data_IF_202542217120
#
_entry.id   IF_202542217120
#
_cell.length_a   1.000
_cell.length_b   1.000
_cell.length_c   1.000
_cell.angle_alpha   90.00
_cell.angle_beta   90.00
_cell.angle_gamma   90.00
#
_symmetry.space_group_name_H-M   'P 1'
#
loop_
_entity.id
_entity.type
_entity.pdbx_description
1 polymer ?
#
# COMPACT_ATOMS: atom_id res chain seq x y z
N UNK A 1 70.03 65.97 -43.66
CA UNK A 1 71.25 66.52 -43.06
C UNK A 1 69.64 67.94 -43.35
N UNK A 2 69.89 68.79 -42.51
CA UNK A 2 69.67 70.47 -42.58
C UNK A 2 68.76 71.50 -43.97
N UNK A 3 67.94 71.37 -43.70
CA UNK A 3 67.07 72.86 -44.30
C UNK A 3 65.33 72.95 -44.42
N UNK A 4 64.65 73.57 -43.56
CA UNK A 4 64.43 74.56 -42.54
C UNK A 4 65.25 75.72 -43.75
N UNK A 5 64.11 76.64 -44.04
CA UNK A 5 64.14 77.94 -44.34
C UNK A 5 63.95 78.37 -45.79
N UNK A 6 62.43 78.43 -45.54
CA UNK A 6 61.81 79.17 -46.85
C UNK A 6 60.61 80.04 -45.96
N UNK A 7 60.44 80.29 -45.25
CA UNK A 7 59.34 81.02 -44.93
C UNK A 7 59.40 82.16 -45.66
N UNK A 8 58.17 82.94 -45.69
CA UNK A 8 57.81 84.56 -46.19
C UNK A 8 57.54 83.90 -47.58
N UNK A 9 56.16 83.68 -47.94
CA UNK A 9 55.19 84.89 -47.78
C UNK A 9 53.80 84.80 -48.22
N UNK A 10 53.36 84.55 -47.24
CA UNK A 10 52.12 85.33 -46.58
C UNK A 10 50.20 85.06 -47.13
N UNK A 11 49.54 84.34 -46.68
CA UNK A 11 48.26 84.65 -46.48
C UNK A 11 47.35 83.53 -47.41
N UNK A 12 46.69 82.79 -46.33
CA UNK A 12 45.14 83.00 -46.40
C UNK A 12 44.49 82.67 -47.45
N UNK A 13 43.81 81.57 -47.67
CA UNK A 13 42.56 81.04 -47.74
C UNK A 13 41.94 81.92 -48.83
N UNK A 14 41.16 80.63 -49.57
CA UNK A 14 39.29 80.91 -50.04
C UNK A 14 39.75 79.68 -51.31
N UNK A 15 39.31 79.03 -50.75
CA UNK A 15 38.13 78.01 -51.13
C UNK A 15 38.96 77.25 -52.74
N UNK A 16 39.60 75.94 -51.93
CA UNK A 16 39.14 75.39 -53.46
C UNK A 16 37.77 74.59 -53.48
N UNK A 17 37.51 74.58 -55.19
CA UNK A 17 36.37 74.23 -55.74
C UNK A 17 36.13 72.46 -55.28
N UNK A 18 35.08 72.57 -54.86
CA UNK A 18 34.75 71.04 -54.60
C UNK A 18 32.55 71.42 -55.30
N UNK A 19 32.42 71.59 -56.41
CA UNK A 19 30.88 71.56 -57.26
C UNK A 19 31.20 70.11 -57.62
N UNK A 20 30.87 69.00 -57.10
CA UNK A 20 30.42 67.82 -57.01
C UNK A 20 29.21 68.09 -56.02
N UNK A 21 27.99 68.12 -56.02
CA UNK A 21 27.10 67.92 -55.50
C UNK A 21 26.41 66.25 -54.98
N UNK A 22 27.02 66.20 -54.00
CA UNK A 22 26.02 64.88 -53.14
C UNK A 22 25.81 65.14 -51.89
N UNK A 23 24.36 65.12 -52.22
CA UNK A 23 23.23 65.49 -51.86
C UNK A 23 23.25 63.98 -50.23
N UNK A 24 23.84 64.25 -49.20
CA UNK A 24 23.63 63.26 -47.60
C UNK A 24 22.30 63.24 -47.75
N UNK A 25 21.37 62.69 -47.15
CA UNK A 25 20.38 62.38 -47.04
C UNK A 25 20.45 62.66 -45.87
N UNK A 26 18.77 63.04 -45.49
CA UNK A 26 18.46 62.72 -43.78
C UNK A 26 19.14 61.28 -43.47
N UNK A 27 19.56 61.63 -42.31
CA UNK A 27 19.68 59.82 -41.42
C UNK A 27 18.16 59.85 -41.47
N UNK A 28 17.84 58.11 -42.02
CA UNK A 28 16.72 57.63 -41.37
C UNK A 28 16.11 57.24 -40.18
N UNK A 29 14.67 57.34 -40.37
CA UNK A 29 14.09 57.26 -38.92
C UNK A 29 14.53 56.17 -38.36
N UNK A 30 14.85 55.98 -36.76
CA UNK A 30 14.76 55.12 -35.67
C UNK A 30 14.44 53.56 -36.22
N UNK A 31 14.92 52.50 -36.12
CA UNK A 31 14.32 51.55 -36.25
C UNK A 31 13.11 51.06 -35.29
N UNK A 32 11.85 50.35 -35.71
CA UNK A 32 10.89 49.68 -34.76
C UNK A 32 11.83 49.01 -33.72
N UNK A 33 11.05 49.49 -32.30
CA UNK A 33 11.40 48.66 -31.25
C UNK A 33 10.92 47.19 -32.22
N UNK A 34 11.74 46.56 -31.11
CA UNK A 34 11.88 44.85 -31.42
C UNK A 34 10.61 43.78 -30.87
N UNK A 35 10.06 42.97 -31.46
CA UNK A 35 8.65 42.32 -30.99
C UNK A 35 9.35 41.70 -29.62
N UNK A 36 8.34 41.89 -28.66
CA UNK A 36 8.08 40.93 -27.54
C UNK A 36 8.93 39.27 -28.11
N UNK A 37 9.38 38.99 -27.36
CA UNK A 37 9.60 37.48 -27.65
C UNK A 37 8.67 36.58 -26.97
N UNK A 38 7.69 35.50 -27.90
CA UNK A 38 6.53 34.57 -28.06
C UNK A 38 6.54 33.97 -26.35
N UNK A 39 5.75 34.10 -25.80
CA UNK A 39 5.97 33.15 -24.56
C UNK A 39 6.11 31.99 -24.88
N UNK A 40 6.85 31.12 -23.77
CA UNK A 40 7.54 29.50 -23.56
C UNK A 40 6.19 28.46 -23.98
N UNK A 41 6.50 27.63 -24.67
CA UNK A 41 5.84 26.71 -24.80
C UNK A 41 5.23 25.91 -23.61
N UNK A 42 3.88 25.42 -23.38
CA UNK A 42 4.00 24.86 -21.97
C UNK A 42 4.38 23.30 -22.41
N UNK A 43 5.43 22.91 -20.90
CA UNK A 43 5.76 21.66 -20.85
C UNK A 43 4.50 20.47 -21.07
N UNK A 44 5.05 19.61 -21.41
CA UNK A 44 4.93 18.33 -21.71
C UNK A 44 3.90 17.76 -20.36
N UNK A 45 2.89 16.84 -20.38
CA UNK A 45 2.55 16.13 -19.22
C UNK A 45 3.31 15.26 -18.65
N UNK A 46 3.55 15.24 -17.63
CA UNK A 46 4.37 14.08 -17.46
C UNK A 46 4.29 12.77 -17.04
N UNK A 47 4.82 11.77 -17.20
CA UNK A 47 4.32 10.22 -17.51
C UNK A 47 3.39 9.79 -16.49
N UNK A 48 2.63 8.60 -16.78
CA UNK A 48 2.06 7.94 -15.95
C UNK A 48 2.90 7.11 -14.99
N UNK A 49 2.53 7.31 -13.65
CA UNK A 49 3.45 6.99 -12.87
C UNK A 49 3.24 4.70 -12.70
N UNK A 50 4.47 3.88 -12.03
CA UNK A 50 4.57 2.93 -12.28
C UNK A 50 3.43 2.08 -11.13
N UNK A 51 2.70 1.20 -12.11
CA UNK A 51 1.89 -0.20 -11.52
C UNK A 51 2.54 0.00 -9.51
N UNK A 52 1.38 -0.42 -8.92
CA UNK A 52 2.07 -0.77 -7.37
C UNK A 52 1.97 -2.42 -7.06
N UNK A 53 3.23 -2.85 -6.22
CA UNK A 53 3.57 -3.69 -6.20
C UNK A 53 2.50 -4.96 -5.75
N UNK A 54 2.11 -5.98 -6.08
CA UNK A 54 0.74 -6.95 -5.51
C UNK A 54 1.17 -7.02 -4.20
N UNK A 55 0.10 -7.29 -3.50
CA UNK A 55 -0.50 -7.62 -1.87
C UNK A 55 0.46 -9.27 -1.46
N UNK A 56 0.73 -9.28 -0.01
CA UNK A 56 1.16 -10.79 0.20
C UNK A 56 -0.28 -10.96 0.24
N UNK A 57 0.05 -12.66 0.31
CA UNK A 57 -0.82 -13.73 0.47
C UNK A 57 -1.32 -13.40 1.81
N UNK A 58 -3.03 -13.51 1.90
CA UNK A 58 -3.86 -13.56 3.04
C UNK A 58 -3.36 -15.24 3.85
N UNK A 59 -3.51 -15.39 5.15
CA UNK A 59 -3.76 -16.92 6.04
C UNK A 59 -5.05 -17.65 5.03
N UNK A 60 -4.45 -18.59 5.49
CA UNK A 60 -5.68 -20.06 5.20
C UNK A 60 -6.13 -20.94 6.10
N UNK A 61 -7.40 -21.02 5.86
CA UNK A 61 -7.30 -22.20 7.24
C UNK A 61 -7.40 -24.02 6.25
N UNK A 62 -6.57 -24.50 6.69
CA UNK A 62 -6.15 -25.38 6.72
C UNK A 62 -7.37 -26.67 7.01
N UNK A 63 -7.42 -28.03 6.94
CA UNK A 63 -8.17 -29.30 7.53
C UNK A 63 -7.54 -30.38 7.29
N UNK A 64 -7.81 -31.02 8.26
CA UNK A 64 -7.13 -32.67 8.75
C UNK A 64 -8.12 -33.36 9.51
N UNK A 65 -7.13 -34.45 9.67
CA UNK A 65 -7.83 -35.48 10.80
C UNK A 65 -6.65 -35.64 11.41
N UNK A 66 -7.19 -35.41 12.73
CA UNK A 66 -5.85 -35.11 13.86
C UNK A 66 -5.36 -34.18 14.09
N UNK A 67 -4.28 -33.68 15.18
CA UNK A 67 -3.70 -32.68 15.52
C UNK A 67 -2.73 -32.38 14.36
N UNK A 68 -2.70 -30.93 14.19
CA UNK A 68 -1.98 -31.08 12.17
C UNK A 68 -0.31 -31.15 12.86
N UNK A 69 0.15 -31.16 11.83
CA UNK A 69 1.59 -30.97 11.82
C UNK A 69 2.36 -29.86 11.81
N UNK A 70 3.55 -29.66 12.60
CA UNK A 70 4.14 -28.61 12.42
C UNK A 70 4.52 -27.92 11.49
N UNK A 71 5.10 -28.69 9.76
CA UNK A 71 5.45 -28.37 8.85
C UNK A 71 4.22 -28.10 7.82
N UNK A 72 2.96 -28.38 8.61
CA UNK A 72 1.37 -27.89 7.36
C UNK A 72 1.59 -26.50 7.51
N UNK A 73 1.18 -25.58 6.70
CA UNK A 73 0.92 -24.25 6.21
C UNK A 73 1.69 -22.98 6.89
N UNK A 74 1.40 -21.76 6.99
CA UNK A 74 2.20 -20.65 7.21
C UNK A 74 2.08 -20.19 8.49
N UNK A 75 2.92 -19.13 9.13
CA UNK A 75 2.72 -18.63 10.40
C UNK A 75 1.20 -17.62 9.65
N UNK A 76 0.24 -17.70 10.74
CA UNK A 76 -0.93 -16.97 10.44
C UNK A 76 -1.61 -17.48 9.79
N UNK A 77 -2.13 -18.95 9.57
CA UNK A 77 -3.28 -19.94 9.18
C UNK A 77 -3.88 -20.74 10.58
N UNK A 78 -4.95 -20.92 10.37
CA UNK A 78 -5.74 -21.86 10.80
C UNK A 78 -5.71 -23.58 10.57
N UNK A 79 -5.94 -24.24 11.36
CA UNK A 79 -5.99 -25.52 10.77
C UNK A 79 -7.13 -26.48 11.82
N UNK A 80 -8.42 -26.73 10.82
CA UNK A 80 -9.30 -27.52 11.44
C UNK A 80 -9.12 -28.76 11.59
N UNK A 81 -9.25 -29.65 12.83
CA UNK A 81 -9.25 -30.91 12.93
C UNK A 81 -10.76 -31.42 13.03
N UNK A 82 -10.80 -32.01 12.13
CA UNK A 82 -12.29 -32.45 11.89
C UNK A 82 -12.38 -33.95 12.87
N UNK A 83 -11.49 -34.86 13.21
CA UNK A 83 -11.63 -35.76 13.68
C UNK A 83 -12.07 -35.59 15.54
N UNK A 84 -11.28 -34.80 15.65
CA UNK A 84 -11.30 -34.26 17.65
C UNK A 84 -11.75 -32.90 17.51
N UNK A 85 -13.00 -32.48 16.16
CA UNK A 85 -13.16 -31.20 15.99
C UNK A 85 -12.30 -30.02 16.98
N UNK A 86 -11.26 -30.20 16.93
CA UNK A 86 -10.57 -28.75 17.48
C UNK A 86 -9.84 -27.66 16.54
N UNK A 87 -9.59 -26.30 16.36
CA UNK A 87 -9.28 -24.97 15.60
C UNK A 87 -7.98 -25.52 16.28
N UNK A 88 -6.91 -24.71 15.50
CA UNK A 88 -5.92 -24.79 15.68
C UNK A 88 -5.68 -22.92 14.94
N UNK A 89 -4.65 -22.46 16.15
CA UNK A 89 -4.13 -20.99 15.03
C UNK A 89 -4.98 -19.63 15.23
N UNK A 90 -4.34 -18.57 15.06
CA UNK A 90 -3.63 -18.18 14.10
C UNK A 90 -1.94 -19.30 14.60
N UNK A 91 -1.23 -19.62 13.45
CA UNK A 91 -0.06 -20.06 13.53
C UNK A 91 1.02 -19.17 14.06
N UNK A 92 1.76 -19.31 14.90
CA UNK A 92 2.67 -18.22 15.52
C UNK A 92 3.83 -18.90 15.41
N UNK A 93 4.27 -20.02 14.78
CA UNK A 93 6.04 -20.06 14.21
C UNK A 93 5.65 -21.31 13.60
N UNK A 94 6.99 -21.46 13.12
CA UNK A 94 7.32 -22.45 11.81
C UNK A 94 6.93 -24.25 12.52
N UNK A 95 6.98 -24.13 13.87
CA UNK A 95 7.11 -25.57 14.58
C UNK A 95 5.92 -25.59 15.41
N UNK A 96 4.87 -24.74 15.97
CA UNK A 96 3.82 -24.71 16.87
C UNK A 96 2.91 -24.36 15.65
N UNK A 97 1.79 -24.96 16.05
CA UNK A 97 0.53 -24.67 16.02
C UNK A 97 -0.85 -24.27 17.22
N UNK A 98 -0.06 -24.20 18.53
CA UNK A 98 -0.31 -23.83 20.02
C UNK A 98 -1.29 -24.78 20.23
N UNK A 99 -2.44 -24.22 21.60
CA UNK A 99 -3.16 -25.23 21.84
C UNK A 99 -4.34 -25.21 20.76
N UNK A 100 -5.28 -26.01 20.61
CA UNK A 100 -6.37 -26.02 19.64
C UNK A 100 -7.60 -25.40 20.54
N UNK A 101 -8.29 -24.95 20.28
CA UNK A 101 -10.24 -24.79 20.58
C UNK A 101 -10.81 -25.67 20.46
N UNK A 102 -11.48 -26.40 21.32
CA UNK A 102 -12.22 -27.60 21.14
C UNK A 102 -14.16 -26.66 20.54
N UNK A 103 -13.88 -27.11 19.24
CA UNK A 103 -15.16 -26.72 18.72
C UNK A 103 -16.52 -27.26 18.93
N UNK A 104 -16.42 -28.55 19.27
CA UNK A 104 -17.66 -29.57 19.29
C UNK A 104 -17.55 -30.04 21.38
N UNK A 105 -18.91 -30.08 21.55
CA UNK A 105 -18.91 -31.21 22.86
C UNK A 105 -18.68 -32.14 22.90
N UNK A 106 -17.58 -32.55 22.62
CA UNK A 106 -16.53 -33.91 22.77
C UNK A 106 -16.60 -34.97 24.08
N UNK A 107 -17.93 -35.62 23.91
CA UNK A 107 -18.63 -36.19 24.77
C UNK A 107 -19.83 -35.92 24.87
N UNK A 108 -20.87 -37.06 25.51
CA UNK A 108 -22.45 -36.88 25.98
C UNK A 108 -22.17 -35.43 26.92
N UNK A 109 -23.02 -34.34 26.76
CA UNK A 109 -22.69 -33.20 27.72
C UNK A 109 -22.36 -33.84 29.44
N UNK A 110 -21.38 -33.44 29.38
CA UNK A 110 -20.99 -33.36 31.02
C UNK A 110 -22.51 -33.60 31.85
N UNK A 111 -22.92 -32.51 31.78
CA UNK A 111 -24.21 -32.50 32.50
C UNK A 111 -25.21 -33.32 32.82
N UNK A 112 -25.46 -34.33 31.01
CA UNK A 112 -26.40 -35.57 31.05
C UNK A 112 -25.36 -36.29 31.47
N UNK A 113 -24.42 -36.29 31.48
CA UNK A 113 -23.78 -37.85 31.93
C UNK A 113 -23.93 -38.10 33.48
N UNK A 114 -23.71 -36.73 33.90
CA UNK A 114 -23.66 -36.82 35.58
C UNK A 114 -25.02 -37.29 35.90
N UNK A 115 -26.03 -36.11 35.10
CA UNK A 115 -27.44 -36.61 36.01
C UNK A 115 -27.90 -37.76 35.29
N UNK A 116 -27.74 -38.80 34.34
CA UNK A 116 -28.02 -39.94 34.36
C UNK A 116 -27.46 -41.04 35.23
N UNK A 117 -25.84 -40.81 35.70
CA UNK A 117 -25.54 -41.23 36.37
C UNK A 117 -26.36 -41.61 38.18
N UNK A 118 -27.22 -40.00 38.47
CA UNK A 118 -27.52 -40.25 39.58
C UNK A 118 -28.89 -40.46 39.66
N UNK A 119 -29.71 -39.93 39.15
CA UNK A 119 -31.29 -39.85 38.65
C UNK A 119 -31.96 -41.24 37.89
N UNK A 120 -31.23 -41.91 37.04
CA UNK A 120 -31.64 -43.04 36.08
C UNK A 120 -31.49 -44.05 37.10
N UNK A 121 -32.45 -44.70 38.25
CA UNK A 121 -32.17 -45.50 39.30
C UNK A 121 -33.10 -46.71 38.96
N UNK A 122 -33.01 -48.24 39.34
CA UNK A 122 -33.70 -49.56 39.02
C UNK A 122 -33.95 -49.59 40.39
N UNK A 123 -35.34 -49.97 40.68
CA UNK A 123 -35.61 -50.40 42.46
C UNK A 123 -35.77 -52.15 42.72
N UNK A 124 -36.44 -51.95 43.77
CA UNK A 124 -36.28 -53.04 44.11
C UNK A 124 -36.82 -54.33 43.53
N UNK A 125 -37.90 -53.68 42.48
CA UNK A 125 -38.76 -54.62 41.64
C UNK A 125 -38.57 -54.56 40.22
N UNK A 126 -36.92 -53.85 40.00
CA UNK A 126 -36.83 -53.73 38.67
C UNK A 126 -37.63 -52.80 37.67
N UNK A 127 -38.32 -51.46 38.07
CA UNK A 127 -38.69 -50.66 37.61
C UNK A 127 -37.70 -49.55 37.25
N UNK A 128 -37.37 -49.13 35.98
CA UNK A 128 -36.50 -47.70 35.40
C UNK A 128 -37.20 -46.59 35.71
N UNK A 129 -36.55 -45.62 36.83
CA UNK A 129 -37.09 -44.04 36.95
C UNK A 129 -36.27 -43.15 35.87
N UNK A 130 -36.98 -42.93 35.55
CA UNK A 130 -36.20 -41.84 33.82
C UNK A 130 -36.90 -40.62 34.17
N UNK A 131 -36.48 -39.75 34.77
CA UNK A 131 -37.32 -38.04 34.98
C UNK A 131 -36.75 -37.22 33.65
N UNK A 132 -37.74 -36.35 33.60
CA UNK A 132 -37.84 -35.30 32.49
C UNK A 132 -36.12 -34.80 32.43
N UNK A 133 -35.97 -34.23 31.12
CA UNK A 133 -34.64 -33.85 30.60
C UNK A 133 -34.76 -32.75 30.17
N UNK A 134 -34.19 -31.25 30.88
CA UNK A 134 -34.77 -29.77 31.20
C UNK A 134 -33.38 -29.04 30.74
N UNK A 135 -34.01 -28.57 29.67
CA UNK A 135 -32.97 -26.65 29.23
C UNK A 135 -31.52 -26.64 30.43
N UNK A 136 -32.24 -26.85 31.61
CA UNK A 136 -31.59 -26.63 32.77
C UNK A 136 -30.71 -27.47 33.15
N UNK A 137 -30.93 -28.62 33.25
CA UNK A 137 -29.92 -29.59 33.16
C UNK A 137 -28.75 -29.78 32.11
N UNK A 138 -29.49 -29.81 30.51
CA UNK A 138 -28.21 -29.80 29.82
C UNK A 138 -27.46 -28.44 29.56
N UNK A 139 -28.03 -27.33 30.07
CA UNK A 139 -27.21 -26.15 30.08
C UNK A 139 -26.22 -25.98 31.45
N UNK A 140 -26.75 -26.52 32.76
CA UNK A 140 -26.29 -25.72 33.95
C UNK A 140 -26.07 -26.74 34.82
N UNK A 141 -26.47 -28.40 34.50
CA UNK A 141 -26.45 -29.01 35.44
C UNK A 141 -27.23 -29.25 36.83
N UNK A 142 -28.24 -28.68 36.50
CA UNK A 142 -28.96 -29.00 37.85
C UNK A 142 -29.47 -29.82 38.25
N UNK A 143 -29.80 -29.90 39.88
CA UNK A 143 -29.67 -30.87 40.70
C UNK A 143 -31.26 -30.77 40.52
#
# INVERSE_FOLDING_TARGET
>A
MKKMLLCSVLAIIIATGFTSCQKEGPIGPAGTAGRDGENGAKGDKGDKGDKGDKGDKGSQILSGNGIPSTALGAIGDYYLDKQNLMLYGPKLSATNWGAGLLLGGGGANPNIKSWVAKHVQIDNYFNVNIPALTNDIFNNGAV
#
